data_IF_308989480374
#
_entry.id   IF_308989480374
#
_cell.length_a   1.000
_cell.length_b   1.000
_cell.length_c   1.000
_cell.angle_alpha   90.00
_cell.angle_beta   90.00
_cell.angle_gamma   90.00
#
_symmetry.space_group_name_H-M   'P 1'
#
loop_
_entity.id
_entity.type
_entity.pdbx_description
1 polymer ?
#
# COMPACT_ATOMS: atom_id res chain seq x y z
N UNK A 1 -16.00 -0.29 -5.32
CA UNK A 1 -16.30 -1.05 -3.88
C UNK A 1 -17.66 0.01 -2.71
N UNK A 2 -18.21 -0.90 -2.75
CA UNK A 2 -19.32 0.01 -1.67
C UNK A 2 -18.87 0.01 -0.36
N UNK A 3 -18.70 1.04 0.44
CA UNK A 3 -18.55 1.58 1.15
C UNK A 3 -19.29 0.43 2.53
N UNK A 4 -20.76 0.27 2.49
CA UNK A 4 -21.24 -1.12 3.25
C UNK A 4 -20.46 -2.06 3.38
N UNK A 5 -20.49 -2.49 1.43
CA UNK A 5 -20.29 -4.16 1.90
C UNK A 5 -18.65 -4.34 2.12
N UNK A 6 -17.83 -2.72 2.07
CA UNK A 6 -16.16 -3.10 2.65
C UNK A 6 -16.66 -3.47 4.40
N UNK A 7 -17.28 -2.65 4.84
CA UNK A 7 -17.27 -2.63 6.47
C UNK A 7 -17.99 -4.36 6.87
N UNK A 8 -18.87 -4.48 6.28
CA UNK A 8 -18.99 -6.35 5.86
C UNK A 8 -18.53 -7.23 5.61
N UNK A 9 -17.44 -7.31 4.73
CA UNK A 9 -16.46 -8.10 4.87
C UNK A 9 -15.81 -7.87 5.59
N UNK A 10 -15.15 -7.16 6.23
CA UNK A 10 -14.08 -6.42 7.13
C UNK A 10 -14.46 -6.97 8.67
N UNK A 11 -15.74 -6.92 8.91
CA UNK A 11 -16.28 -7.75 10.41
C UNK A 11 -16.25 -9.11 10.26
N UNK A 12 -16.46 -9.86 8.84
CA UNK A 12 -17.20 -11.06 8.76
C UNK A 12 -15.55 -11.51 8.55
N UNK A 13 -14.71 -11.45 7.94
CA UNK A 13 -13.25 -11.85 7.79
C UNK A 13 -12.34 -11.17 9.01
N UNK A 14 -13.01 -10.36 9.98
CA UNK A 14 -11.72 -9.70 11.20
C UNK A 14 -10.86 -9.15 10.49
N UNK A 15 -11.24 -8.07 9.75
CA UNK A 15 -9.77 -7.67 8.91
C UNK A 15 -8.98 -6.68 10.25
N UNK A 16 -7.57 -6.74 10.23
CA UNK A 16 -6.97 -5.95 11.21
C UNK A 16 -6.74 -4.18 10.73
N UNK A 17 -6.96 -3.69 11.74
CA UNK A 17 -7.48 -2.29 11.44
C UNK A 17 -6.59 -1.62 10.23
N UNK A 18 -5.48 -1.65 10.10
CA UNK A 18 -4.37 -1.42 8.87
C UNK A 18 -4.89 -1.50 7.77
N UNK A 19 -5.83 -3.21 7.53
CA UNK A 19 -5.72 -3.33 6.00
C UNK A 19 -7.30 -2.72 6.12
N UNK A 20 -8.01 -2.57 6.82
CA UNK A 20 -9.72 -1.84 6.94
C UNK A 20 -8.85 -0.14 6.26
N UNK A 21 -8.61 0.66 7.27
CA UNK A 21 -8.39 1.81 7.01
C UNK A 21 -7.74 2.01 5.54
N UNK A 22 -6.89 1.75 4.99
CA UNK A 22 -6.32 1.54 3.84
C UNK A 22 -7.21 1.46 2.54
N UNK A 23 -7.93 0.10 2.73
CA UNK A 23 -9.00 0.01 1.62
C UNK A 23 -10.43 1.16 1.99
N UNK A 24 -10.59 1.24 3.55
CA UNK A 24 -11.51 2.34 3.22
C UNK A 24 -11.03 3.64 2.76
N UNK A 25 -9.46 4.55 2.41
CA UNK A 25 -9.19 5.10 2.28
C UNK A 25 -8.82 5.22 0.88
N UNK A 26 -8.89 4.38 0.04
CA UNK A 26 -8.86 4.06 -1.36
C UNK A 26 -10.32 4.16 -2.12
N UNK A 27 -11.25 3.50 -1.05
CA UNK A 27 -12.79 3.03 -1.82
C UNK A 27 -13.89 3.52 -1.25
N UNK A 28 -13.54 4.38 -0.06
CA UNK A 28 -15.02 5.02 0.31
C UNK A 28 -14.31 6.46 1.06
N UNK A 29 -13.93 7.81 0.06
CA UNK A 29 -13.70 9.29 -0.05
C UNK A 29 -14.67 10.18 0.55
N UNK A 30 -15.80 9.72 0.78
CA UNK A 30 -16.65 10.25 1.14
C UNK A 30 -18.06 9.99 2.07
N UNK A 31 -18.42 10.27 2.88
CA UNK A 31 -19.62 9.42 4.71
C UNK A 31 -20.48 10.84 4.56
N UNK A 32 -21.85 9.95 4.86
CA UNK A 32 -22.69 10.51 5.56
C UNK A 32 -22.78 10.88 6.64
N UNK A 33 -23.08 11.86 7.26
CA UNK A 33 -23.10 12.58 8.44
C UNK A 33 -24.20 13.74 8.71
N UNK A 34 -25.16 12.87 9.55
CA UNK A 34 -26.51 13.48 9.94
C UNK A 34 -26.09 14.77 10.63
N UNK A 35 -27.30 15.72 10.40
CA UNK A 35 -27.48 16.90 11.22
C UNK A 35 -28.76 17.10 11.73
N UNK A 36 -28.74 17.50 13.41
CA UNK A 36 -29.30 18.30 13.64
C UNK A 36 -29.25 19.83 13.29
N UNK A 37 -30.87 20.08 12.69
CA UNK A 37 -31.29 21.55 12.89
C UNK A 37 -31.38 21.98 14.02
N UNK A 38 -30.59 22.66 14.73
CA UNK A 38 -31.12 23.70 15.94
C UNK A 38 -32.20 24.47 15.74
N UNK A 39 -32.94 24.82 16.98
CA UNK A 39 -33.90 26.02 17.16
C UNK A 39 -33.07 27.34 16.15
N UNK A 40 -31.87 27.56 16.60
CA UNK A 40 -31.21 29.01 15.21
C UNK A 40 -30.38 28.58 14.35
N UNK A 41 -30.77 27.91 13.78
CA UNK A 41 -30.32 27.53 12.66
C UNK A 41 -28.93 26.79 12.52
N UNK A 42 -28.48 26.61 13.64
CA UNK A 42 -27.19 25.88 13.30
C UNK A 42 -27.52 24.29 13.54
N UNK A 43 -26.22 24.10 12.47
CA UNK A 43 -26.35 22.38 12.46
C UNK A 43 -25.34 21.89 12.97
N UNK A 44 -25.98 21.23 13.89
CA UNK A 44 -25.05 20.08 14.72
C UNK A 44 -24.79 18.67 14.97
N UNK A 45 -23.85 18.15 14.53
CA UNK A 45 -23.58 16.37 14.21
C UNK A 45 -24.49 15.89 14.81
N UNK A 46 -25.36 14.57 14.64
CA UNK A 46 -25.96 13.35 15.54
C UNK A 46 -24.19 13.00 16.57
N UNK A 47 -24.33 12.55 17.66
CA UNK A 47 -23.64 12.10 18.36
C UNK A 47 -23.95 10.51 18.92
N UNK A 48 -23.25 9.81 19.27
CA UNK A 48 -23.79 8.52 19.89
C UNK A 48 -23.18 8.55 21.31
N UNK A 49 -23.27 8.32 22.58
CA UNK A 49 -22.79 8.35 23.86
C UNK A 49 -21.34 7.53 23.48
N UNK A 50 -20.27 8.09 24.22
CA UNK A 50 -18.71 7.44 23.99
C UNK A 50 -18.41 6.52 25.45
N UNK A 51 -16.90 5.92 25.63
CA UNK A 51 -16.88 5.24 26.67
C UNK A 51 -16.92 6.00 28.08
N UNK A 52 -16.86 7.35 28.27
CA UNK A 52 -17.11 7.79 29.42
C UNK A 52 -18.46 9.25 29.85
N UNK A 53 -19.02 9.27 30.75
CA UNK A 53 -19.91 10.23 30.71
C UNK A 53 -20.14 11.86 29.53
N UNK A 54 -19.27 11.87 29.76
CA UNK A 54 -18.76 13.33 28.90
C UNK A 54 -18.38 13.13 27.32
N UNK A 55 -18.05 11.88 26.95
CA UNK A 55 -17.16 11.77 25.67
C UNK A 55 -18.52 11.20 24.49
N UNK A 56 -18.89 11.38 23.56
CA UNK A 56 -19.25 11.46 22.42
C UNK A 56 -18.45 10.85 21.50
N UNK A 57 -19.34 10.18 20.39
CA UNK A 57 -18.59 9.49 18.97
C UNK A 57 -19.58 10.20 18.24
N UNK A 58 -19.13 10.89 16.76
CA UNK A 58 -20.11 11.04 15.99
C UNK A 58 -20.44 9.56 15.00
N UNK A 59 -21.83 9.43 14.41
CA UNK A 59 -22.43 8.85 13.65
C UNK A 59 -21.81 9.26 12.15
N UNK A 60 -21.69 8.06 11.47
CA UNK A 60 -21.52 8.46 10.17
C UNK A 60 -22.48 6.78 9.80
N UNK A 61 -22.63 7.37 8.05
CA UNK A 61 -23.07 6.20 7.39
C UNK A 61 -22.50 6.00 6.32
N UNK A 62 -22.31 4.95 5.56
CA UNK A 62 -21.77 4.89 4.43
C UNK A 62 -22.32 4.74 2.89
N UNK A 63 -24.37 4.88 3.47
CA UNK A 63 -24.82 4.52 2.21
C UNK A 63 -26.38 5.63 3.22
N UNK A 64 -26.66 6.47 2.29
CA UNK A 64 -28.13 7.49 2.94
C UNK A 64 -28.97 6.50 3.19
N UNK A 65 -29.26 5.37 3.03
CA UNK A 65 -30.90 4.33 3.28
C UNK A 65 -30.91 3.94 4.66
N UNK A 66 -29.39 3.87 4.88
CA UNK A 66 -28.71 3.51 6.54
C UNK A 66 -29.16 4.05 7.51
N UNK A 67 -28.87 5.68 7.07
CA UNK A 67 -29.63 6.65 8.28
C UNK A 67 -31.37 6.24 8.76
N UNK A 68 -31.85 5.84 7.51
CA UNK A 68 -33.61 5.45 7.86
C UNK A 68 -33.65 4.92 9.26
N UNK A 69 -32.75 3.98 9.90
CA UNK A 69 -32.98 3.64 11.00
C UNK A 69 -32.57 4.33 12.12
N UNK A 70 -32.57 5.79 11.69
CA UNK A 70 -32.54 6.83 12.50
C UNK A 70 -33.73 7.11 13.24
N UNK A 71 -34.15 7.43 14.55
CA UNK A 71 -35.15 7.53 15.25
C UNK A 71 -34.53 8.76 16.27
N UNK A 72 -35.64 9.95 15.61
CA UNK A 72 -34.93 11.66 16.47
C UNK A 72 -35.91 11.90 16.39
N UNK A 73 -36.53 12.93 17.21
CA UNK A 73 -37.81 13.84 17.59
C UNK A 73 -37.67 14.94 17.06
N UNK A 74 -36.21 15.29 16.32
CA UNK A 74 -35.88 16.82 15.67
C UNK A 74 -35.65 16.21 13.99
N UNK A 75 -35.88 17.22 13.44
CA UNK A 75 -35.77 17.00 11.38
C UNK A 75 -33.95 17.07 11.49
N UNK A 76 -33.66 15.70 10.94
CA UNK A 76 -31.88 15.46 10.49
C UNK A 76 -32.16 16.20 8.95
N UNK A 77 -30.69 16.65 8.82
CA UNK A 77 -30.41 16.65 7.38
C UNK A 77 -28.85 16.03 6.86
N UNK A 78 -29.79 15.15 6.06
CA UNK A 78 -28.29 14.00 6.01
C UNK A 78 -27.45 14.61 4.99
N UNK A 79 -25.81 14.97 5.24
CA UNK A 79 -24.80 15.39 4.52
C UNK A 79 -23.53 14.65 3.99
N UNK A 80 -23.42 14.71 2.74
CA UNK A 80 -22.47 13.78 1.90
C UNK A 80 -20.90 14.96 2.38
N UNK A 81 -20.36 14.12 3.07
CA UNK A 81 -18.91 15.17 3.35
C UNK A 81 -17.44 13.70 2.86
N UNK A 82 -15.96 14.97 2.53
CA UNK A 82 -15.21 13.76 2.44
C UNK A 82 -15.03 13.42 3.88
N UNK A 83 -14.14 12.22 3.54
CA UNK A 83 -13.79 11.46 4.91
C UNK A 83 -12.72 12.53 5.85
N UNK A 84 -11.56 13.00 5.39
CA UNK A 84 -10.65 14.02 5.98
C UNK A 84 -11.40 15.21 6.39
N UNK A 85 -12.63 15.84 6.15
CA UNK A 85 -13.04 17.02 6.42
C UNK A 85 -13.80 16.35 7.56
N UNK A 86 -14.31 15.08 7.77
CA UNK A 86 -15.33 14.96 8.98
C UNK A 86 -14.44 14.63 10.16
N UNK A 87 -13.38 13.55 9.57
CA UNK A 87 -12.22 13.26 10.48
C UNK A 87 -11.77 14.23 11.40
N UNK A 88 -10.92 15.59 10.57
CA UNK A 88 -10.81 16.64 11.10
C UNK A 88 -11.47 17.67 11.89
N UNK A 89 -12.72 17.82 11.41
CA UNK A 89 -14.20 17.90 12.24
C UNK A 89 -14.06 17.26 13.69
N UNK A 90 -14.16 15.73 13.88
CA UNK A 90 -14.19 14.70 14.49
C UNK A 90 -13.23 14.82 15.66
N UNK A 91 -11.87 15.51 15.54
CA UNK A 91 -10.57 15.54 16.28
C UNK A 91 -10.51 17.11 16.42
N UNK A 92 -10.56 17.83 15.88
CA UNK A 92 -10.80 19.44 16.50
C UNK A 92 -12.07 19.50 17.22
N UNK A 93 -13.24 19.08 17.43
CA UNK A 93 -14.74 19.43 18.26
C UNK A 93 -14.23 18.41 19.27
N UNK A 94 -13.10 17.60 19.64
CA UNK A 94 -12.73 16.67 21.29
C UNK A 94 -13.83 15.29 20.84
N UNK A 95 -14.22 15.00 19.51
CA UNK A 95 -14.85 13.84 19.51
C UNK A 95 -13.79 12.33 19.90
N UNK A 96 -14.49 11.28 20.71
CA UNK A 96 -13.54 10.28 21.34
C UNK A 96 -14.01 9.19 20.54
N UNK A 97 -14.33 9.44 18.68
CA UNK A 97 -14.42 8.41 18.29
C UNK A 97 -15.42 8.43 17.21
N UNK A 98 -15.56 7.56 15.96
CA UNK A 98 -17.11 7.41 15.31
C UNK A 98 -17.63 6.15 15.56
N UNK A 99 -19.08 6.27 15.25
CA UNK A 99 -19.83 4.85 14.67
C UNK A 99 -20.51 5.29 13.39
N UNK A 100 -20.18 4.15 12.91
CA UNK A 100 -20.82 3.59 11.28
C UNK A 100 -21.42 2.82 10.99
N UNK A 101 -22.17 3.57 10.50
CA UNK A 101 -23.34 2.37 10.12
C UNK A 101 -24.21 1.62 11.29
N UNK A 102 -24.51 2.63 12.38
CA UNK A 102 -25.22 1.99 13.82
C UNK A 102 -26.72 1.34 13.13
N UNK A 103 -26.75 0.45 13.84
CA UNK A 103 -28.14 -0.79 13.69
C UNK A 103 -28.08 -1.80 12.15
N UNK A 104 -26.82 -1.59 11.48
CA UNK A 104 -26.64 -2.56 10.23
C UNK A 104 -25.98 -3.52 10.92
N UNK A 105 -25.22 -4.76 10.07
CA UNK A 105 -24.46 -5.52 9.92
C UNK A 105 -23.10 -4.86 9.49
N UNK A 106 -23.21 -4.33 8.93
CA UNK A 106 -21.35 -3.49 8.66
C UNK A 106 -21.22 -2.32 9.92
N UNK A 107 -22.08 -2.52 11.01
CA UNK A 107 -21.80 -1.62 11.97
C UNK A 107 -20.43 -1.28 12.53
N UNK A 108 -19.68 -0.66 12.43
CA UNK A 108 -18.36 -0.24 13.04
C UNK A 108 -17.96 0.68 14.00
N UNK A 109 -17.39 0.77 15.05
CA UNK A 109 -16.91 1.71 15.89
C UNK A 109 -15.49 1.94 15.90
N UNK A 110 -14.85 3.26 15.82
CA UNK A 110 -13.63 3.56 15.53
C UNK A 110 -13.08 4.64 16.66
N UNK A 111 -12.35 4.22 17.59
CA UNK A 111 -12.01 4.97 18.97
C UNK A 111 -10.59 5.94 18.22
N UNK A 112 -11.32 7.29 18.98
CA UNK A 112 -10.33 8.33 18.79
C UNK A 112 -8.55 8.05 18.23
N UNK A 113 -8.23 7.04 19.11
CA UNK A 113 -6.44 6.53 18.09
C UNK A 113 -6.79 5.74 17.17
N UNK A 114 -7.71 4.49 16.95
CA UNK A 114 -7.75 4.67 15.40
C UNK A 114 -8.20 5.44 14.25
N UNK A 115 -9.44 6.23 14.63
CA UNK A 115 -9.65 7.52 13.73
C UNK A 115 -7.85 8.23 13.44
N UNK A 116 -6.78 8.56 14.51
CA UNK A 116 -5.95 8.81 13.81
C UNK A 116 -5.20 8.28 12.85
N UNK A 117 -4.99 6.63 12.98
CA UNK A 117 -4.54 6.05 11.80
C UNK A 117 -5.16 5.98 10.91
N UNK A 118 -6.32 6.48 10.58
CA UNK A 118 -7.60 5.83 9.61
C UNK A 118 -7.24 7.75 8.79
N UNK A 119 -7.00 8.55 9.70
CA UNK A 119 -6.87 10.09 9.22
C UNK A 119 -5.23 9.91 8.15
N UNK A 120 -4.42 9.29 8.89
CA UNK A 120 -3.40 8.92 8.02
C UNK A 120 -3.41 8.57 6.67
N UNK A 121 -4.39 7.29 6.53
CA UNK A 121 -4.19 6.60 5.34
C UNK A 121 -5.34 7.42 4.80
N UNK A 122 -6.14 7.91 4.60
CA UNK A 122 -6.85 9.27 3.92
C UNK A 122 -5.76 10.57 4.23
N UNK A 123 -5.13 11.34 4.48
CA UNK A 123 -4.01 12.17 4.36
C UNK A 123 -3.07 11.47 3.45
N UNK A 124 -2.86 10.64 3.02
CA UNK A 124 -1.27 9.92 2.11
C UNK A 124 -2.42 9.68 0.87
N UNK A 125 -3.58 9.24 0.25
CA UNK A 125 -4.49 9.55 -0.61
C UNK A 125 -4.82 10.95 -1.24
N UNK A 126 -5.11 11.68 0.06
CA UNK A 126 -5.12 13.19 -0.83
C UNK A 126 -4.06 13.84 -0.82
N UNK A 127 -2.80 13.84 -0.05
CA UNK A 127 -1.34 14.32 -0.44
C UNK A 127 -0.86 13.75 -1.63
N UNK A 128 -1.24 12.65 -2.51
CA UNK A 128 -0.53 12.25 -3.41
C UNK A 128 -1.85 12.31 -4.47
N UNK A 129 -3.00 12.26 -4.42
CA UNK A 129 -3.82 13.43 -5.50
C UNK A 129 -3.01 15.05 -5.46
N UNK A 130 -3.01 15.45 -4.58
CA UNK A 130 -2.24 17.11 -4.37
C UNK A 130 -1.24 16.98 -5.14
N UNK A 131 -0.22 15.92 -5.33
CA UNK A 131 1.24 15.83 -5.70
C UNK A 131 2.01 16.45 -4.51
N UNK A 132 1.99 17.28 -3.65
CA UNK A 132 2.31 17.84 -2.71
C UNK A 132 1.92 17.69 -1.41
N UNK A 133 2.45 18.55 -0.28
CA UNK A 133 2.56 19.02 0.38
C UNK A 133 2.44 20.14 0.73
N UNK A 134 1.33 21.20 1.27
CA UNK A 134 1.38 22.88 1.92
C UNK A 134 2.79 22.43 2.71
N UNK A 135 3.73 23.04 2.96
CA UNK A 135 4.56 23.24 3.79
C UNK A 135 5.30 24.79 4.49
N UNK A 136 4.94 25.50 5.74
CA UNK A 136 4.96 26.64 6.34
C UNK A 136 6.55 26.90 5.90
N UNK A 137 6.87 27.91 4.98
CA UNK A 137 8.23 28.30 4.50
C UNK A 137 8.81 29.43 4.52
N UNK A 138 9.95 30.17 4.36
CA UNK A 138 10.16 31.18 4.79
C UNK A 138 11.14 31.53 3.73
N UNK A 139 11.08 32.32 2.67
CA UNK A 139 12.53 32.12 2.05
C UNK A 139 12.18 31.20 1.06
N UNK A 140 13.26 30.44 1.41
CA UNK A 140 13.63 28.95 0.69
C UNK A 140 13.62 27.53 2.09
N UNK A 141 13.24 28.35 3.23
CA UNK A 141 13.31 27.46 4.61
C UNK A 141 12.25 26.94 4.87
N UNK A 142 12.27 25.32 4.52
CA UNK A 142 11.11 24.83 4.86
C UNK A 142 11.18 24.86 7.18
N UNK A 143 10.09 25.00 7.45
CA UNK A 143 9.59 25.00 9.09
C UNK A 143 10.12 23.48 9.09
N UNK A 144 10.69 23.36 10.03
CA UNK A 144 11.42 22.22 10.96
C UNK A 144 10.94 22.09 12.35
N UNK A 145 10.56 20.99 12.54
CA UNK A 145 10.21 20.84 14.36
C UNK A 145 11.41 19.55 14.84
N UNK A 146 11.25 19.30 15.94
CA UNK A 146 12.02 18.27 16.23
C UNK A 146 11.29 17.31 16.94
N UNK A 147 11.80 15.90 16.93
CA UNK A 147 11.23 14.84 17.41
C UNK A 147 11.50 14.28 18.33
N UNK A 148 10.76 13.71 19.35
CA UNK A 148 11.21 13.25 20.42
C UNK A 148 12.69 12.57 20.77
N UNK A 149 13.41 11.86 19.59
CA UNK A 149 14.17 11.45 19.35
C UNK A 149 15.69 12.35 19.15
N UNK A 150 15.42 13.94 19.42
CA UNK A 150 15.97 15.04 18.73
C UNK A 150 16.54 15.36 16.84
N UNK A 151 16.13 14.27 16.56
CA UNK A 151 15.98 14.40 14.86
C UNK A 151 15.13 15.57 14.66
N UNK A 152 15.02 16.51 13.26
CA UNK A 152 14.50 17.32 13.03
C UNK A 152 13.54 16.43 11.71
N UNK A 153 12.36 17.48 11.47
CA UNK A 153 11.31 16.95 10.61
C UNK A 153 10.57 18.13 9.77
N UNK A 154 10.40 17.88 8.63
CA UNK A 154 9.21 18.90 8.00
C UNK A 154 8.27 18.56 8.57
N UNK A 155 7.39 19.63 8.70
CA UNK A 155 5.93 19.84 8.49
C UNK A 155 4.94 19.69 7.92
N UNK A 156 4.22 19.66 7.47
CA UNK A 156 3.37 18.94 6.03
C UNK A 156 2.17 19.43 6.35
N UNK A 157 0.78 19.80 5.34
CA UNK A 157 -0.40 19.71 5.79
C UNK A 157 -0.82 19.40 3.76
N UNK A 158 -2.53 18.92 4.54
CA UNK A 158 -2.82 18.30 3.36
C UNK A 158 -3.81 19.33 2.72
N UNK A 159 -4.21 20.39 3.34
CA UNK A 159 -5.01 21.61 3.26
C UNK A 159 -4.40 22.84 3.33
N UNK A 160 -4.13 23.86 2.53
CA UNK A 160 -3.42 25.23 2.21
C UNK A 160 -3.65 25.75 3.60
N UNK A 161 -5.36 26.21 4.21
CA UNK A 161 -5.77 26.57 5.08
C UNK A 161 -5.14 26.06 6.14
N UNK A 162 -4.81 25.05 6.87
CA UNK A 162 -4.14 24.77 8.00
C UNK A 162 -3.04 24.85 7.73
N UNK A 163 -2.38 25.47 6.61
CA UNK A 163 -0.50 25.62 6.71
C UNK A 163 -0.41 27.08 6.75
N UNK A 164 -1.92 27.99 6.37
CA UNK A 164 -2.06 29.13 6.71
C UNK A 164 -2.09 29.56 8.15
N UNK A 165 -2.67 28.78 8.64
CA UNK A 165 -3.15 28.81 10.00
C UNK A 165 -2.39 29.00 10.68
N UNK A 166 -1.25 28.06 10.57
CA UNK A 166 0.11 28.29 11.15
C UNK A 166 1.58 28.88 10.69
N UNK A 167 1.34 29.72 9.41
CA UNK A 167 2.02 30.28 9.13
C UNK A 167 1.66 32.07 9.78
N UNK A 168 0.54 32.07 9.89
CA UNK A 168 -0.24 33.41 10.86
C UNK A 168 0.29 33.38 11.88
N UNK A 169 0.42 32.22 12.67
CA UNK A 169 1.37 32.17 14.27
C UNK A 169 2.70 31.86 14.10
N UNK A 170 3.35 31.48 13.02
CA UNK A 170 5.35 31.23 13.24
C UNK A 170 5.92 32.17 12.20
N UNK A 171 5.05 32.76 11.47
CA UNK A 171 5.40 34.03 10.22
C UNK A 171 6.25 32.86 9.13
N UNK A 172 6.22 33.47 7.55
CA UNK A 172 6.24 32.84 6.51
C UNK A 172 5.00 32.91 5.62
N UNK A 173 5.12 31.63 4.65
CA UNK A 173 3.79 31.58 3.70
C UNK A 173 3.67 30.24 3.65
N UNK A 174 2.22 29.57 3.13
CA UNK A 174 2.19 28.16 2.93
C UNK A 174 3.06 28.11 1.17
N UNK A 175 3.50 27.27 1.52
CA UNK A 175 3.97 26.44 -0.05
C UNK A 175 3.90 25.47 -0.47
N UNK A 176 3.60 24.79 -1.41
CA UNK A 176 3.13 23.55 -1.66
C UNK A 176 4.27 23.43 -2.64
N UNK A 177 5.17 22.28 -1.84
CA UNK A 177 6.46 21.21 -2.58
C UNK A 177 6.11 19.62 -2.60
N UNK A 178 6.78 19.43 -3.95
CA UNK A 178 6.39 17.57 -4.02
C UNK A 178 7.06 17.12 -3.03
N UNK A 179 6.50 15.79 -3.03
CA UNK A 179 7.01 14.96 -1.62
C UNK A 179 8.15 14.42 -2.19
N UNK A 180 8.74 14.08 -3.20
CA UNK A 180 10.43 14.11 -3.01
C UNK A 180 10.64 14.82 -2.60
N UNK A 181 10.74 16.59 -3.12
CA UNK A 181 11.64 17.83 -1.71
C UNK A 181 11.28 17.30 -0.34
N UNK A 182 10.25 17.46 -0.06
CA UNK A 182 9.87 17.36 1.47
C UNK A 182 10.42 16.19 1.91
N UNK A 183 10.34 14.80 1.34
CA UNK A 183 11.28 13.36 1.86
C UNK A 183 13.01 14.53 1.98
N UNK A 184 13.30 14.66 1.02
CA UNK A 184 14.98 14.84 0.88
C UNK A 184 15.01 15.81 1.45
N UNK A 185 14.33 16.45 2.29
CA UNK A 185 14.50 17.76 3.39
C UNK A 185 14.64 16.78 4.80
N UNK A 186 13.53 15.94 4.99
CA UNK A 186 13.48 15.46 6.14
C UNK A 186 14.76 14.29 6.36
N UNK A 187 15.52 13.78 5.06
CA UNK A 187 16.32 13.08 5.43
C UNK A 187 17.74 13.72 5.57
N UNK A 188 17.64 14.83 4.98
CA UNK A 188 18.36 15.90 5.37
C UNK A 188 18.73 16.42 7.37
N UNK A 189 17.32 16.49 7.25
CA UNK A 189 17.42 16.80 8.93
C UNK A 189 17.37 15.68 10.06
N UNK A 190 17.76 14.25 9.44
CA UNK A 190 17.63 13.29 10.22
C UNK A 190 16.83 12.46 10.54
N UNK A 191 14.82 12.40 10.05
CA UNK A 191 14.46 11.79 10.00
C UNK A 191 13.64 11.02 8.73
N UNK A 192 13.06 10.12 8.45
CA UNK A 192 12.69 9.47 7.73
C UNK A 192 11.23 9.48 7.10
N UNK A 193 10.22 10.64 7.35
CA UNK A 193 9.26 10.89 6.96
C UNK A 193 9.08 11.93 7.73
N UNK A 194 8.11 13.48 7.49
CA UNK A 194 7.63 14.30 7.44
C UNK A 194 6.36 14.23 8.37
N UNK A 195 6.03 15.13 9.71
CA UNK A 195 5.04 15.37 10.56
C UNK A 195 3.48 15.59 9.72
N UNK A 196 2.93 15.33 9.20
CA UNK A 196 1.39 16.20 9.07
C UNK A 196 0.35 15.95 10.00
N UNK A 197 -0.12 17.61 9.64
CA UNK A 197 -0.90 18.79 10.54
C UNK A 197 -0.20 18.77 11.08
N UNK A 198 1.17 19.46 12.04
CA UNK A 198 1.51 19.92 13.30
C UNK A 198 0.88 20.69 13.55
N UNK A 199 0.68 20.48 15.05
CA UNK A 199 -0.43 22.24 16.03
C UNK A 199 -1.48 21.80 15.97
N UNK A 200 -2.36 20.54 14.80
CA UNK A 200 -3.88 20.06 14.78
C UNK A 200 -3.85 19.11 15.87
N UNK A 201 -5.09 19.08 16.50
CA UNK A 201 -5.62 17.54 17.14
C UNK A 201 -5.69 16.52 16.16
N UNK A 202 -5.70 16.34 15.08
CA UNK A 202 -5.26 15.48 14.24
C UNK A 202 -3.96 15.44 13.77
N UNK A 203 -2.53 15.82 14.48
CA UNK A 203 -1.32 15.93 13.85
C UNK A 203 -0.96 13.94 14.13
N UNK A 204 0.07 13.72 12.98
CA UNK A 204 0.72 12.20 12.82
C UNK A 204 1.74 12.21 11.92
N UNK A 205 2.84 11.82 12.52
CA UNK A 205 4.34 10.96 11.64
C UNK A 205 3.78 10.44 10.82
N UNK A 206 4.43 10.17 9.41
CA UNK A 206 4.05 9.90 8.51
C UNK A 206 5.42 8.59 9.18
N UNK A 207 4.95 7.36 8.30
CA UNK A 207 5.80 5.96 8.21
C UNK A 207 6.63 5.90 7.01
N UNK A 208 7.91 5.33 6.99
CA UNK A 208 8.20 4.97 5.71
C UNK A 208 7.65 4.76 4.06
N UNK A 209 6.51 3.67 4.73
CA UNK A 209 5.67 3.06 3.52
C UNK A 209 4.76 3.87 3.35
N UNK A 210 4.57 5.18 3.69
CA UNK A 210 3.36 6.29 3.38
C UNK A 210 4.21 7.37 2.54
N UNK A 211 5.76 7.36 2.81
CA UNK A 211 6.37 8.38 1.69
C UNK A 211 6.69 7.59 0.45
N UNK A 212 6.69 6.55 0.29
CA UNK A 212 6.57 5.52 -0.88
C UNK A 212 5.52 5.48 -1.49
N UNK A 213 4.08 5.52 -0.69
CA UNK A 213 2.47 5.57 -1.54
C UNK A 213 2.71 6.91 -2.10
N UNK A 214 3.47 8.37 -1.39
CA UNK A 214 3.53 9.39 -1.85
C UNK A 214 3.74 10.02 -3.07
N UNK A 215 5.23 9.40 -3.09
CA UNK A 215 6.03 9.51 -3.96
C UNK A 215 5.93 8.66 -5.30
N UNK A 216 4.81 7.92 -4.91
CA UNK A 216 4.21 6.76 -5.93
C UNK A 216 4.95 5.36 -6.27
N UNK A 217 5.95 5.42 -5.55
CA UNK A 217 7.29 4.29 -5.04
C UNK A 217 6.40 3.18 -4.72
N UNK A 218 5.22 2.94 -4.63
CA UNK A 218 4.42 1.92 -4.09
C UNK A 218 2.98 1.28 -4.43
N UNK A 219 2.85 2.30 -5.92
CA UNK A 219 1.20 1.74 -6.56
C UNK A 219 1.89 0.75 -7.32
N UNK A 220 1.11 -0.31 -7.61
CA UNK A 220 1.16 -1.06 -8.64
C UNK A 220 0.28 -0.10 -9.99
N UNK A 221 1.84 0.14 -11.21
CA UNK A 221 0.99 0.50 -12.01
C UNK A 221 0.57 -1.18 -13.12
N UNK A 222 -0.46 -0.70 -13.90
CA UNK A 222 -1.23 -1.97 -14.54
C UNK A 222 -0.42 -2.70 -14.91
N UNK A 223 1.07 -2.49 -15.23
CA UNK A 223 2.20 -3.29 -15.14
C UNK A 223 2.43 -4.16 -13.98
N UNK A 224 2.75 -4.03 -12.95
CA UNK A 224 2.98 -4.51 -11.52
C UNK A 224 1.92 -5.14 -11.13
N UNK A 225 0.89 -4.82 -11.31
CA UNK A 225 -0.65 -5.61 -10.86
C UNK A 225 -0.14 -6.80 -11.99
N UNK A 226 -0.61 -6.75 -12.89
CA UNK A 226 -0.12 -7.78 -14.32
C UNK A 226 0.92 -8.61 -13.81
N UNK A 227 2.12 -7.94 -13.24
CA UNK A 227 3.26 -8.73 -13.12
C UNK A 227 2.77 -9.72 -11.74
N UNK A 228 2.15 -9.10 -10.57
CA UNK A 228 2.13 -9.85 -9.62
C UNK A 228 0.97 -10.67 -9.55
N UNK A 229 -0.36 -10.66 -10.68
CA UNK A 229 -0.72 -12.11 -11.05
C UNK A 229 -0.47 -12.72 -11.30
N UNK A 230 0.92 -12.80 -12.36
CA UNK A 230 1.35 -13.67 -12.88
C UNK A 230 2.07 -14.39 -11.95
N UNK A 231 3.17 -13.58 -11.00
CA UNK A 231 4.03 -14.14 -9.95
C UNK A 231 2.57 -14.83 -9.48
N UNK A 232 1.53 -14.58 -8.72
CA UNK A 232 1.12 -15.54 -8.02
C UNK A 232 0.25 -16.70 -8.60
N UNK A 233 0.47 -16.79 -10.25
CA UNK A 233 -0.06 -18.32 -10.78
C UNK A 233 0.87 -18.85 -11.07
N UNK A 234 2.14 -18.34 -11.33
CA UNK A 234 3.66 -19.32 -10.95
C UNK A 234 3.56 -20.39 -9.22
N UNK A 235 3.50 -19.00 -8.57
CA UNK A 235 3.50 -20.02 -7.64
C UNK A 235 2.33 -21.03 -7.05
N UNK A 236 1.18 -20.76 -7.27
CA UNK A 236 -0.08 -21.48 -7.31
C UNK A 236 0.61 -22.99 -8.39
N UNK A 237 1.27 -22.61 -9.85
CA UNK A 237 1.64 -24.16 -10.07
C UNK A 237 2.92 -24.71 -9.42
N UNK A 238 3.65 -23.88 -8.41
CA UNK A 238 4.85 -24.54 -7.85
C UNK A 238 4.42 -24.92 -6.89
N UNK A 239 3.18 -24.84 -5.86
CA UNK A 239 2.71 -25.14 -4.68
C UNK A 239 2.02 -26.66 -5.27
N UNK A 240 1.54 -26.92 -6.40
CA UNK A 240 1.20 -28.40 -6.86
C UNK A 240 2.12 -29.41 -7.15
N UNK A 241 3.51 -28.95 -6.62
CA UNK A 241 4.13 -29.94 -6.41
C UNK A 241 4.90 -30.57 -7.72
N UNK A 242 5.90 -31.75 -7.83
CA UNK A 242 6.38 -32.07 -8.71
C UNK A 242 5.76 -33.32 -9.90
N UNK A 243 6.35 -32.92 -10.78
CA UNK A 243 5.64 -34.20 -12.29
C UNK A 243 5.52 -33.76 -13.09
N UNK A 244 5.00 -34.36 -14.44
CA UNK A 244 5.13 -34.19 -15.61
C UNK A 244 4.13 -32.80 -16.47
N UNK A 245 2.91 -33.42 -15.76
CA UNK A 245 2.09 -32.04 -15.82
C UNK A 245 2.23 -30.51 -15.32
N UNK A 246 2.80 -30.62 -13.85
CA UNK A 246 3.19 -29.46 -12.86
C UNK A 246 4.45 -28.57 -13.97
N UNK A 247 5.09 -29.43 -14.94
CA UNK A 247 6.27 -29.23 -15.40
C UNK A 247 5.79 -28.18 -16.78
N UNK A 248 4.69 -28.68 -17.29
CA UNK A 248 4.10 -27.75 -18.58
C UNK A 248 3.48 -26.74 -17.71
N UNK A 249 2.66 -27.07 -16.99
CA UNK A 249 1.47 -25.70 -16.40
C UNK A 249 3.04 -24.49 -16.01
N UNK A 250 4.15 -24.86 -15.36
CA UNK A 250 5.33 -23.97 -15.15
C UNK A 250 5.84 -23.75 -16.07
N UNK A 251 6.14 -23.95 -17.50
CA UNK A 251 6.81 -23.50 -18.55
C UNK A 251 5.80 -22.54 -19.35
N UNK A 252 4.55 -22.65 -18.90
CA UNK A 252 4.04 -22.25 -19.60
C UNK A 252 3.32 -20.53 -18.86
N UNK A 253 3.80 -20.83 -17.40
CA UNK A 253 3.53 -19.62 -16.58
C UNK A 253 4.58 -18.81 -16.22
N UNK A 254 5.73 -19.19 -16.67
CA UNK A 254 7.14 -18.73 -17.11
C UNK A 254 6.89 -18.01 -18.04
N UNK A 255 6.72 -18.39 -19.31
CA UNK A 255 6.37 -18.07 -20.58
C UNK A 255 5.66 -16.79 -20.70
N UNK A 256 4.50 -16.92 -19.87
CA UNK A 256 3.90 -15.37 -19.44
C UNK A 256 4.10 -14.05 -18.79
N UNK A 257 5.61 -14.82 -17.97
CA UNK A 257 6.29 -13.67 -17.03
C UNK A 257 6.69 -12.52 -18.04
N UNK A 258 6.76 -11.40 -17.45
CA UNK A 258 7.51 -9.72 -18.14
C UNK A 258 8.40 -10.03 -16.55
N UNK A 259 8.19 -10.09 -15.51
CA UNK A 259 9.08 -9.61 -14.50
C UNK A 259 9.16 -11.03 -13.61
N UNK A 260 10.40 -11.46 -13.23
CA UNK A 260 11.07 -12.03 -12.33
C UNK A 260 12.13 -11.71 -11.20
N UNK A 261 11.68 -12.29 -9.40
CA UNK A 261 12.56 -11.71 -9.23
C UNK A 261 13.88 -12.80 -9.07
N UNK A 262 15.25 -12.43 -8.69
CA UNK A 262 15.86 -13.04 -8.72
C UNK A 262 17.17 -12.33 -7.73
N UNK A 263 18.30 -12.71 -7.53
CA UNK A 263 19.18 -12.60 -6.21
C UNK A 263 20.63 -11.93 -7.16
N UNK A 264 20.54 -10.47 -7.67
CA UNK A 264 21.71 -10.22 -7.68
C UNK A 264 23.11 -9.28 -6.76
N UNK A 265 24.49 -9.45 -7.39
CA UNK A 265 25.90 -9.15 -6.82
C UNK A 265 25.42 -7.49 -6.80
N UNK A 266 26.89 -7.16 -6.05
CA UNK A 266 26.78 -5.45 -6.26
C UNK A 266 26.83 -5.00 -7.41
N UNK A 267 27.10 -5.07 -8.10
CA UNK A 267 27.15 -4.86 -9.81
C UNK A 267 25.95 -5.11 -10.65
N UNK A 268 24.87 -5.79 -9.54
CA UNK A 268 23.71 -6.18 -10.29
C UNK A 268 23.18 -7.18 -11.72
N UNK A 269 24.86 -8.00 -11.65
CA UNK A 269 24.51 -9.30 -11.71
C UNK A 269 23.59 -10.22 -11.01
N UNK A 270 23.02 -11.02 -12.06
CA UNK A 270 22.31 -12.00 -11.47
C UNK A 270 23.05 -12.76 -10.63
N UNK A 271 23.09 -13.26 -9.05
CA UNK A 271 24.22 -14.18 -8.63
C UNK A 271 23.69 -15.56 -8.17
N UNK A 272 24.25 -16.65 -8.32
CA UNK A 272 24.34 -17.85 -8.64
C UNK A 272 25.08 -18.47 -7.13
N UNK A 273 23.92 -19.34 -6.32
CA UNK A 273 24.59 -19.51 -4.84
C UNK A 273 24.75 -21.05 -4.94
N UNK A 274 24.89 -21.78 -5.76
CA UNK A 274 25.45 -23.20 -6.43
C UNK A 274 26.45 -23.17 -6.66
N UNK A 275 27.64 -22.84 -6.06
CA UNK A 275 29.48 -22.99 -6.88
C UNK A 275 29.76 -24.43 -6.52
N UNK A 276 28.81 -25.55 -6.26
CA UNK A 276 29.57 -26.81 -6.43
C UNK A 276 29.23 -27.82 -7.38
N UNK A 277 28.34 -27.58 -8.28
CA UNK A 277 27.87 -28.24 -9.25
C UNK A 277 28.61 -28.01 -10.70
N UNK A 278 28.81 -28.68 -11.53
CA UNK A 278 29.54 -28.18 -12.69
C UNK A 278 28.58 -27.95 -13.52
N UNK A 279 27.00 -27.81 -13.32
CA UNK A 279 25.83 -27.24 -13.85
C UNK A 279 25.66 -25.91 -13.54
N UNK A 280 25.92 -24.72 -14.31
CA UNK A 280 24.93 -23.19 -13.25
C UNK A 280 23.76 -23.76 -12.42
N UNK A 281 23.43 -23.18 -11.46
CA UNK A 281 21.69 -23.39 -11.18
C UNK A 281 21.67 -21.84 -11.09
N UNK A 282 20.48 -21.53 -11.66
CA UNK A 282 19.65 -20.21 -11.25
C UNK A 282 18.41 -20.02 -10.41
N UNK A 283 18.37 -19.27 -9.48
CA UNK A 283 17.35 -19.26 -8.37
C UNK A 283 15.95 -18.42 -8.64
N UNK A 284 15.07 -18.31 -9.52
CA UNK A 284 13.65 -17.24 -9.34
C UNK A 284 13.12 -17.54 -8.29
N UNK A 285 12.12 -16.37 -8.05
CA UNK A 285 11.76 -16.28 -6.98
C UNK A 285 9.87 -15.77 -7.40
N UNK A 286 8.73 -16.37 -6.79
CA UNK A 286 7.87 -15.45 -6.70
C UNK A 286 7.44 -14.13 -5.91
N UNK A 287 8.32 -14.15 -5.17
CA UNK A 287 8.51 -12.94 -4.22
C UNK A 287 9.52 -12.60 -3.37
N UNK A 288 9.89 -11.20 -3.61
CA UNK A 288 11.35 -10.42 -2.91
C UNK A 288 11.39 -11.43 -1.63
N UNK A 289 10.10 -11.59 -0.63
CA UNK A 289 10.28 -11.74 0.96
C UNK A 289 11.18 -13.92 0.75
N UNK A 290 11.03 -14.13 -0.46
CA UNK A 290 11.51 -16.04 -0.52
C UNK A 290 13.03 -15.80 -1.04
N UNK A 291 13.18 -14.81 -2.19
CA UNK A 291 15.00 -14.17 -2.19
C UNK A 291 15.55 -14.09 -0.91
N UNK A 292 14.89 -12.85 -0.33
CA UNK A 292 15.76 -12.40 1.50
C UNK A 292 16.02 -13.83 2.14
N UNK A 293 14.60 -14.94 2.29
CA UNK A 293 14.90 -15.98 3.40
C UNK A 293 15.67 -17.02 2.86
N UNK A 294 16.23 -16.97 0.90
CA UNK A 294 17.31 -18.11 0.88
C UNK A 294 18.64 -17.10 0.85
N UNK A 295 19.19 -15.60 1.16
CA UNK A 295 19.70 -15.24 1.66
C UNK A 295 20.55 -15.21 2.73
N UNK A 296 19.82 -14.89 3.82
CA UNK A 296 19.49 -15.17 5.00
C UNK A 296 19.81 -16.85 5.42
N UNK A 297 19.02 -17.56 5.04
CA UNK A 297 19.45 -19.09 5.28
C UNK A 297 21.08 -19.81 4.91
N UNK A 298 21.55 -18.86 3.53
CA UNK A 298 23.37 -19.28 3.32
C UNK A 298 23.98 -18.56 4.21
N UNK A 299 23.72 -17.16 4.66
CA UNK A 299 24.75 -16.28 5.52
C UNK A 299 24.37 -17.11 6.85
N UNK A 300 23.72 -17.81 7.88
CA UNK A 300 23.31 -18.15 8.60
C UNK A 300 24.46 -19.86 8.86
N UNK A 301 24.39 -20.28 7.32
CA UNK A 301 25.15 -21.08 7.59
C UNK A 301 26.69 -20.97 7.17
N UNK A 302 27.34 -19.83 7.46
CA UNK A 302 28.91 -19.44 7.38
C UNK A 302 29.23 -18.84 6.19
N UNK A 303 28.21 -18.65 5.16
CA UNK A 303 29.35 -19.05 3.72
C UNK A 303 29.37 -17.26 3.53
N UNK A 304 30.28 -16.61 3.82
CA UNK A 304 30.70 -15.42 3.29
C UNK A 304 29.74 -15.12 1.64
N UNK A 305 28.70 -14.49 1.52
CA UNK A 305 28.26 -13.74 0.20
C UNK A 305 28.48 -12.28 0.47
N UNK A 306 28.60 -12.16 -0.73
CA UNK A 306 28.95 -10.27 -1.02
C UNK A 306 27.81 -9.76 -0.47
N UNK A 307 27.43 -8.35 -0.71
CA UNK A 307 26.20 -7.69 -0.48
C UNK A 307 25.32 -8.25 -1.22
N UNK A 308 24.52 -9.13 -1.68
CA UNK A 308 23.52 -9.33 -2.64
C UNK A 308 22.24 -8.93 -2.08
N UNK A 309 21.30 -8.77 -3.10
CA UNK A 309 19.62 -8.30 -3.13
C UNK A 309 19.08 -9.04 -4.08
N UNK A 310 17.53 -8.91 -3.45
CA UNK A 310 16.55 -9.34 -4.46
C UNK A 310 16.30 -8.17 -5.57
N UNK A 311 16.23 -8.93 -6.92
CA UNK A 311 16.11 -7.47 -7.40
C UNK A 311 14.92 -8.26 -8.42
N UNK A 312 13.75 -7.35 -9.00
CA UNK A 312 12.80 -7.86 -9.83
C UNK A 312 13.13 -7.33 -11.19
N UNK A 313 13.85 -8.71 -11.92
CA UNK A 313 13.72 -7.62 -13.43
C UNK A 313 13.47 -8.77 -14.56
N UNK A 314 13.23 -8.23 -16.08
CA UNK A 314 12.91 -8.39 -17.14
C UNK A 314 13.11 -10.31 -17.25
N UNK A 315 12.05 -10.77 -17.38
CA UNK A 315 12.04 -12.25 -17.51
C UNK A 315 12.76 -13.00 -18.88
N UNK A 316 12.28 -11.73 -20.30
CA UNK A 316 12.46 -12.65 -21.59
C UNK A 316 13.85 -12.34 -21.62
N UNK A 317 14.85 -11.35 -21.53
CA UNK A 317 15.99 -11.14 -21.63
C UNK A 317 16.77 -11.72 -21.26
N UNK A 318 16.58 -12.17 -19.84
CA UNK A 318 17.04 -12.69 -18.67
C UNK A 318 16.91 -14.00 -19.33
N UNK A 319 15.90 -15.03 -19.40
CA UNK A 319 15.62 -16.32 -20.05
C UNK A 319 16.39 -16.41 -21.39
N UNK A 320 16.48 -15.52 -21.98
CA UNK A 320 17.34 -15.85 -23.24
C UNK A 320 18.86 -15.62 -23.02
N UNK A 321 19.61 -15.03 -21.93
CA UNK A 321 20.66 -14.85 -21.99
C UNK A 321 21.20 -16.56 -21.04
N UNK A 322 20.21 -16.86 -20.09
CA UNK A 322 20.60 -18.15 -19.00
C UNK A 322 20.15 -19.15 -20.10
N UNK A 323 19.45 -19.19 -21.45
CA UNK A 323 19.06 -20.72 -21.95
C UNK A 323 20.64 -21.05 -22.74
N UNK A 324 21.39 -20.15 -23.09
CA UNK A 324 22.78 -20.72 -23.47
C UNK A 324 23.66 -21.61 -22.82
N UNK A 325 23.57 -21.19 -21.20
CA UNK A 325 24.11 -22.32 -20.86
C UNK A 325 23.50 -23.71 -19.95
N UNK A 326 22.34 -23.58 -20.53
CA UNK A 326 21.54 -24.88 -19.82
C UNK A 326 21.06 -24.99 -18.55
N UNK A 327 20.69 -23.86 -17.87
CA UNK A 327 21.11 -23.92 -16.36
C UNK A 327 20.42 -25.66 -15.58
N UNK A 328 20.19 -25.85 -14.25
CA UNK A 328 19.21 -26.05 -13.19
C UNK A 328 18.40 -24.89 -12.70
N UNK A 329 17.36 -24.68 -13.00
CA UNK A 329 16.28 -24.09 -12.94
C UNK A 329 15.33 -24.53 -11.47
N UNK A 330 16.01 -23.65 -10.55
CA UNK A 330 14.89 -23.39 -9.29
C UNK A 330 13.96 -22.49 -9.35
N UNK A 331 12.98 -22.83 -8.21
CA UNK A 331 11.96 -21.68 -8.62
C UNK A 331 11.46 -21.98 -6.94
N UNK A 332 11.75 -20.54 -6.22
CA UNK A 332 11.84 -20.65 -4.60
C UNK A 332 12.23 -21.95 -4.06
N UNK A 333 13.55 -21.85 -3.78
CA UNK A 333 14.46 -22.76 -3.27
C UNK A 333 14.80 -23.19 -1.91
N UNK A 334 14.50 -23.34 -1.10
CA UNK A 334 14.53 -23.55 -0.10
C UNK A 334 13.23 -23.26 0.62
N UNK A 335 12.33 -22.96 0.31
CA UNK A 335 10.73 -23.51 0.40
C UNK A 335 10.08 -24.66 0.43
N UNK A 336 9.50 -25.04 1.42
CA UNK A 336 8.68 -26.59 1.48
C UNK A 336 8.44 -26.81 -0.24
N UNK A 337 7.21 -25.78 -0.26
CA UNK A 337 7.07 -25.81 -1.76
C UNK A 337 8.32 -25.60 -3.00
N UNK A 338 9.21 -25.49 -2.68
CA UNK A 338 10.21 -25.24 -3.75
C UNK A 338 10.18 -26.25 -5.02
N UNK A 339 10.12 -25.29 -6.57
CA UNK A 339 10.25 -26.59 -7.36
C UNK A 339 11.71 -26.74 -8.56
N UNK A 340 11.89 -27.39 -8.78
CA UNK A 340 13.06 -27.35 -9.71
C UNK A 340 13.04 -28.54 -10.68
N UNK A 341 13.63 -27.81 -11.83
CA UNK A 341 14.24 -28.45 -13.41
C UNK A 341 15.24 -29.36 -13.19
N UNK A 342 14.81 -30.55 -13.09
CA UNK A 342 16.09 -31.84 -13.32
C UNK A 342 16.48 -31.89 -14.61
N UNK A 343 15.34 -31.15 -15.65
CA UNK A 343 15.81 -31.39 -17.20
C UNK A 343 16.48 -29.75 -17.87
N UNK A 344 17.64 -30.03 -18.24
CA UNK A 344 18.50 -28.66 -19.29
C UNK A 344 17.62 -28.19 -20.12
N UNK A 345 16.23 -28.59 -20.62
CA UNK A 345 15.22 -27.90 -21.49
C UNK A 345 14.45 -26.89 -21.29
N UNK A 346 13.97 -26.84 -19.89
CA UNK A 346 13.56 -25.82 -19.33
C UNK A 346 13.27 -24.30 -20.02
N UNK A 347 14.63 -23.15 -19.67
CA UNK A 347 14.16 -22.15 -20.33
C UNK A 347 14.29 -22.18 -21.85
N UNK A 348 15.22 -22.62 -22.80
CA UNK A 348 14.19 -23.07 -24.26
C UNK A 348 12.80 -23.81 -24.70
N UNK A 349 12.56 -23.84 -23.41
CA UNK A 349 11.06 -24.98 -23.88
C UNK A 349 9.81 -23.47 -23.55
N UNK A 350 10.46 -22.80 -22.53
CA UNK A 350 9.87 -21.21 -21.81
C UNK A 350 9.87 -20.34 -23.28
N UNK A 351 11.18 -20.33 -23.55
CA UNK A 351 11.18 -19.11 -24.83
C UNK A 351 10.75 -19.68 -26.44
N UNK A 352 10.14 -20.90 -26.34
CA UNK A 352 9.42 -21.93 -27.02
C UNK A 352 8.54 -21.68 -27.26
N UNK A 353 7.40 -21.49 -26.18
CA UNK A 353 6.26 -21.64 -25.78
C UNK A 353 5.80 -19.77 -26.12
N UNK A 354 6.76 -19.16 -26.42
CA UNK A 354 6.78 -17.51 -26.40
C UNK A 354 4.84 -16.84 -27.03
N UNK A 355 5.12 -15.54 -26.79
CA UNK A 355 3.64 -15.02 -27.66
C UNK A 355 3.98 -14.83 -29.07
N UNK A 356 3.19 -15.42 -29.35
CA UNK A 356 3.47 -15.74 -31.35
C UNK A 356 1.80 -16.08 -31.50
N UNK A 357 0.91 -15.13 -32.06
CA UNK A 357 0.03 -15.62 -32.61
C UNK A 357 -1.38 -15.87 -32.33
N UNK A 358 -2.10 -14.37 -31.86
CA UNK A 358 -3.21 -14.20 -32.51
C UNK A 358 -3.61 -13.71 -33.48
N UNK A 359 -3.04 -14.10 -34.85
CA UNK A 359 -2.86 -13.93 -36.01
C UNK A 359 -4.11 -14.89 -36.33
N UNK A 360 -5.36 -14.99 -36.71
CA UNK A 360 -6.38 -15.86 -37.43
C UNK A 360 -5.66 -15.83 -38.74
N UNK A 361 -5.16 -16.37 -39.62
CA UNK A 361 -4.86 -17.44 -40.62
C UNK A 361 -6.31 -18.13 -41.18
N UNK A 362 -7.19 -17.07 -41.77
CA UNK A 362 -7.81 -17.83 -42.41
C UNK A 362 -7.25 -18.66 -43.76
N UNK A 363 -7.62 -19.52 -43.71
CA UNK A 363 -7.12 -20.54 -44.77
C UNK A 363 -7.89 -22.09 -44.62
N UNK A 364 -9.46 -22.20 -45.44
CA UNK A 364 -9.41 -22.34 -46.56
C UNK A 364 -8.68 -23.66 -47.06
N UNK A 365 -10.15 -24.88 -47.27
CA UNK A 365 -9.73 -25.65 -48.39
C UNK A 365 -8.65 -26.94 -48.03
N UNK A 366 -9.21 -28.13 -47.12
CA UNK A 366 -9.74 -29.10 -48.06
C UNK A 366 -10.38 -30.29 -47.02
#
# INVERSE_FOLDING_TARGET
MDGRRCLYEANREKWPPDRLFRVMAQHVPKLYAPYLLTKNGKKRPLVSPGPSPNSKRMILFTDPNLSKVLRVDQSVTLMERKVTDLLRRAFRSGFDGLVINPGDSSRRVIHREEMLRLFREYAVVEGRRLGGGWVPTRGDKMLLIELEDGAYTVTAYIDERDAREVCDSCGGEPVLHPWDVIADRCLQAGAKAPYLQFGFPEQVLLLPRHMNELQGKGQDSPESRETKECLERLEQAVKRGQGWVNSREIIRRMAELRKIWVIVDPDGKPAFLDFETRVPVVDFFTSRDRAIRLIKAFQQRGKELPGMEPRLVDARPLFKRLAAYEPIVWINRGAPEGWTSVSNGLLPAVLSEGPAASGATSGADR
#
